data_IF_247741419934
#
_entry.id   IF_247741419934
#
_cell.length_a   1.000
_cell.length_b   1.000
_cell.length_c   1.000
_cell.angle_alpha   90.00
_cell.angle_beta   90.00
_cell.angle_gamma   90.00
#
_symmetry.space_group_name_H-M   'P 1'
#
loop_
_entity.id
_entity.type
_entity.pdbx_description
1 polymer ?
#
# COMPACT_ATOMS: atom_id res chain seq x y z
N UNK A 1 -8.75 39.94 2.67
CA UNK A 1 -8.69 38.28 2.93
C UNK A 1 -7.79 38.65 4.15
N UNK A 2 -8.35 38.27 5.52
CA UNK A 2 -7.55 37.36 6.27
C UNK A 2 -6.89 36.44 5.94
N UNK A 3 -5.51 36.35 6.97
CA UNK A 3 -4.71 34.56 6.68
C UNK A 3 -5.49 33.36 7.10
N UNK A 4 -6.18 33.72 8.16
CA UNK A 4 -7.45 32.37 8.21
C UNK A 4 -8.14 32.20 7.13
N UNK A 5 -8.83 33.10 6.13
CA UNK A 5 -9.78 33.09 5.10
C UNK A 5 -8.77 32.19 4.26
N UNK A 6 -7.70 33.10 3.66
CA UNK A 6 -6.44 32.05 2.78
C UNK A 6 -6.07 30.90 3.18
N UNK A 7 -6.09 30.69 4.22
CA UNK A 7 -5.50 29.32 4.40
C UNK A 7 -6.57 28.12 3.93
N UNK A 8 -7.80 28.59 4.93
CA UNK A 8 -9.26 27.74 4.58
C UNK A 8 -9.40 27.56 3.29
N UNK A 9 -9.23 28.29 2.08
CA UNK A 9 -9.14 28.56 0.78
C UNK A 9 -8.59 27.67 0.06
N UNK A 10 -7.60 27.49 0.69
CA UNK A 10 -5.76 27.02 0.35
C UNK A 10 -6.03 25.66 0.48
N UNK A 11 -6.77 25.11 1.94
CA UNK A 11 -6.81 23.89 1.87
C UNK A 11 -7.94 23.01 1.10
N UNK A 12 -9.33 23.64 1.12
CA UNK A 12 -9.97 23.57 -0.13
C UNK A 12 -9.13 23.08 -1.40
N UNK A 13 -8.65 24.28 -2.05
CA UNK A 13 -8.03 23.95 -3.33
C UNK A 13 -6.93 22.73 -3.24
N UNK A 14 -6.15 23.13 -2.41
CA UNK A 14 -5.32 21.33 -2.22
C UNK A 14 -6.31 20.13 -2.09
N UNK A 15 -7.14 20.21 -1.41
CA UNK A 15 -8.13 19.11 -1.39
C UNK A 15 -8.61 18.50 -2.61
N UNK A 16 -9.25 19.79 -3.86
CA UNK A 16 -9.34 19.40 -5.18
C UNK A 16 -8.49 18.95 -6.37
N UNK A 17 -7.22 19.15 -5.64
CA UNK A 17 -5.96 19.10 -6.64
C UNK A 17 -5.65 17.41 -5.99
N UNK A 18 -5.49 17.38 -5.17
CA UNK A 18 -4.95 15.80 -4.37
C UNK A 18 -6.49 14.68 -5.34
N UNK A 19 -7.40 15.44 -5.12
CA UNK A 19 -8.31 14.17 -5.60
C UNK A 19 -8.25 13.99 -7.05
N UNK A 20 -8.24 14.99 -7.54
CA UNK A 20 -8.03 15.17 -9.22
C UNK A 20 -6.57 14.60 -9.35
N UNK A 21 -5.75 14.37 -8.98
CA UNK A 21 -4.64 13.99 -9.00
C UNK A 21 -4.63 12.42 -8.89
N UNK A 22 -5.12 12.03 -7.88
CA UNK A 22 -5.46 10.58 -6.92
C UNK A 22 -6.56 9.82 -8.18
N UNK A 23 -7.27 10.86 -8.67
CA UNK A 23 -8.28 9.95 -9.65
C UNK A 23 -7.66 9.49 -10.68
N UNK A 24 -7.03 10.71 -11.73
CA UNK A 24 -6.18 10.06 -12.79
C UNK A 24 -5.01 9.25 -12.66
N UNK A 25 -4.78 9.63 -11.36
CA UNK A 25 -3.37 8.42 -10.59
C UNK A 25 -4.24 6.58 -11.19
N UNK A 26 -5.47 6.49 -10.32
CA UNK A 26 -6.37 5.36 -10.39
C UNK A 26 -6.09 4.67 -11.27
N UNK A 27 -6.79 5.61 -12.03
CA UNK A 27 -7.11 5.35 -13.85
C UNK A 27 -6.27 4.67 -14.31
N UNK A 28 -4.92 5.52 -14.82
CA UNK A 28 -3.83 5.16 -15.11
C UNK A 28 -3.22 3.77 -14.69
N UNK A 29 -3.64 3.87 -13.85
CA UNK A 29 -3.11 2.28 -12.30
C UNK A 29 -3.78 1.20 -13.49
N UNK A 30 -5.61 1.53 -13.57
CA UNK A 30 -6.77 0.33 -13.69
C UNK A 30 -5.66 0.17 -15.65
N UNK A 31 -5.65 0.99 -16.45
CA UNK A 31 -5.12 0.53 -17.72
C UNK A 31 -4.31 -0.25 -17.87
N UNK A 32 -2.96 0.08 -17.03
CA UNK A 32 -1.59 -0.40 -17.22
C UNK A 32 -2.11 -2.02 -16.51
N UNK A 33 -2.45 -2.06 -15.71
CA UNK A 33 -3.06 -3.22 -15.50
C UNK A 33 -3.83 -4.52 -16.89
N UNK A 34 -4.66 -3.27 -17.17
CA UNK A 34 -5.49 -4.05 -18.01
C UNK A 34 -3.95 -4.58 -19.22
N UNK A 35 -3.27 -3.56 -19.59
CA UNK A 35 -2.38 -3.94 -20.58
C UNK A 35 -1.37 -4.67 -19.75
N UNK A 36 -1.33 -5.00 -18.58
CA UNK A 36 -0.54 -6.44 -18.09
C UNK A 36 -1.43 -7.51 -18.69
N UNK A 37 -2.62 -7.92 -18.38
CA UNK A 37 -3.40 -8.73 -18.56
C UNK A 37 -3.44 -9.12 -20.11
N UNK A 38 -3.67 -8.20 -20.96
CA UNK A 38 -3.38 -8.67 -22.21
C UNK A 38 -2.28 -9.18 -22.80
N UNK A 39 -1.13 -7.92 -22.36
CA UNK A 39 0.40 -8.60 -22.87
C UNK A 39 0.74 -10.04 -22.21
N UNK A 40 0.26 -10.51 -20.97
CA UNK A 40 0.17 -12.10 -21.07
C UNK A 40 -0.91 -13.01 -21.84
N UNK A 41 -1.90 -12.13 -22.49
CA UNK A 41 -2.67 -13.39 -23.01
C UNK A 41 -2.09 -13.37 -24.50
N UNK A 42 -1.64 -12.27 -24.86
CA UNK A 42 -0.86 -11.96 -26.67
C UNK A 42 0.24 -12.97 -26.27
N UNK A 43 1.43 -12.61 -25.36
CA UNK A 43 2.40 -13.86 -25.34
C UNK A 43 1.87 -15.01 -24.88
N UNK A 44 0.87 -15.82 -24.31
CA UNK A 44 0.44 -16.78 -24.03
C UNK A 44 -0.10 -17.45 -25.27
N UNK A 45 -0.56 -16.41 -26.42
CA UNK A 45 -1.11 -17.15 -27.91
C UNK A 45 0.58 -17.10 -28.94
N UNK A 46 1.24 -16.59 -29.03
CA UNK A 46 2.10 -16.27 -29.33
C UNK A 46 3.37 -17.28 -29.17
N UNK A 47 3.51 -18.09 -28.06
CA UNK A 47 4.73 -19.21 -26.96
C UNK A 47 5.74 -17.64 -27.07
N UNK A 48 5.71 -16.95 -26.75
CA UNK A 48 7.04 -15.93 -26.59
C UNK A 48 7.87 -16.28 -25.93
N UNK A 49 9.45 -16.06 -26.05
CA UNK A 49 10.27 -16.33 -24.87
C UNK A 49 10.32 -16.41 -23.44
N UNK A 50 9.29 -15.24 -23.09
CA UNK A 50 9.13 -14.67 -22.47
C UNK A 50 8.29 -15.17 -21.43
N UNK A 51 7.10 -15.66 -22.24
CA UNK A 51 5.76 -16.47 -21.47
C UNK A 51 6.21 -17.57 -20.64
N UNK A 52 6.97 -18.57 -20.59
CA UNK A 52 7.45 -19.76 -19.82
C UNK A 52 7.79 -19.43 -18.65
N UNK A 53 8.35 -17.99 -18.37
CA UNK A 53 9.04 -17.61 -17.22
C UNK A 53 7.48 -17.05 -16.70
N UNK A 54 7.12 -15.81 -17.22
CA UNK A 54 5.92 -15.33 -17.02
C UNK A 54 4.75 -16.37 -16.25
N UNK A 55 4.76 -17.67 -17.02
CA UNK A 55 3.38 -18.55 -16.37
C UNK A 55 4.12 -19.59 -14.87
N UNK A 56 5.49 -19.65 -14.54
CA UNK A 56 6.06 -20.02 -14.12
C UNK A 56 5.93 -19.24 -12.27
N UNK A 57 5.95 -18.26 -12.65
CA UNK A 57 5.80 -16.73 -11.56
C UNK A 57 4.74 -16.66 -11.14
N UNK A 58 3.27 -16.78 -11.87
CA UNK A 58 1.77 -17.12 -11.72
C UNK A 58 1.67 -18.18 -11.35
N UNK A 59 2.01 -19.52 -11.22
CA UNK A 59 1.81 -20.27 -10.52
C UNK A 59 2.42 -20.40 -9.12
N UNK A 60 4.22 -19.63 -8.94
CA UNK A 60 4.17 -19.97 -7.79
C UNK A 60 3.68 -18.64 -6.75
N UNK A 61 3.41 -17.47 -7.79
CA UNK A 61 2.29 -16.97 -6.87
C UNK A 61 1.09 -17.04 -6.51
N UNK A 62 0.20 -18.22 -7.25
CA UNK A 62 -0.68 -18.91 -6.42
C UNK A 62 -0.32 -19.75 -5.46
N UNK A 63 1.08 -20.28 -5.37
CA UNK A 63 1.36 -21.12 -4.19
C UNK A 63 1.43 -20.15 -2.95
N UNK A 64 2.03 -19.07 -3.40
CA UNK A 64 2.48 -18.29 -1.96
C UNK A 64 0.88 -17.87 -1.65
N UNK A 65 -0.06 -17.06 -2.19
CA UNK A 65 -0.88 -16.73 -2.05
C UNK A 65 -2.36 -17.60 -0.98
N UNK A 66 -1.65 -19.20 -1.04
CA UNK A 66 -2.09 -20.31 -0.49
C UNK A 66 -1.13 -21.28 0.68
N UNK A 67 -0.11 -20.28 0.83
CA UNK A 67 1.03 -21.13 1.56
C UNK A 67 0.48 -21.75 2.67
N UNK A 68 -0.18 -20.82 3.31
CA UNK A 68 -0.81 -21.36 4.96
C UNK A 68 -1.65 -22.85 4.52
N UNK A 69 -2.34 -22.40 3.35
CA UNK A 69 -3.10 -23.87 3.58
C UNK A 69 -2.41 -25.02 2.70
N UNK A 70 -1.56 -25.01 1.85
CA UNK A 70 -0.88 -25.72 1.32
C UNK A 70 -0.05 -26.43 2.50
N UNK A 71 0.49 -25.22 3.61
CA UNK A 71 1.66 -26.12 4.62
C UNK A 71 0.59 -26.83 5.68
N UNK A 72 -0.71 -26.43 5.84
CA UNK A 72 -1.54 -27.35 6.78
C UNK A 72 -1.52 -28.37 6.37
N UNK A 73 -2.21 -28.48 4.91
CA UNK A 73 -2.26 -30.00 4.08
C UNK A 73 -1.23 -30.52 4.13
N UNK A 74 0.23 -30.29 3.74
CA UNK A 74 1.35 -30.62 3.68
C UNK A 74 1.54 -31.66 4.86
N UNK A 75 1.33 -30.88 6.21
CA UNK A 75 1.79 -31.56 7.62
C UNK A 75 1.29 -32.64 7.42
N UNK A 76 -0.54 -32.52 7.61
CA UNK A 76 -1.47 -33.30 7.38
C UNK A 76 -1.49 -34.90 6.80
N UNK A 77 -0.78 -34.45 5.48
CA UNK A 77 -0.67 -35.53 5.13
C UNK A 77 0.83 -36.27 5.56
N UNK A 78 1.58 -35.61 5.72
CA UNK A 78 2.89 -36.20 6.19
C UNK A 78 2.77 -36.78 7.51
N UNK A 79 1.90 -36.39 8.26
CA UNK A 79 1.47 -36.68 9.69
C UNK A 79 1.02 -37.61 9.58
N UNK A 80 -0.32 -38.45 9.01
CA UNK A 80 -0.76 -39.56 8.40
C UNK A 80 0.11 -40.44 7.78
N UNK A 81 0.83 -40.43 6.81
CA UNK A 81 2.05 -41.23 6.09
C UNK A 81 2.80 -41.60 7.00
N UNK A 82 3.61 -40.69 8.13
CA UNK A 82 4.58 -41.35 9.25
C UNK A 82 3.71 -41.85 10.13
N UNK A 83 2.62 -41.69 10.55
CA UNK A 83 1.66 -42.23 11.43
C UNK A 83 1.20 -43.98 10.91
N UNK A 84 0.65 -44.01 9.57
CA UNK A 84 0.45 -44.96 9.09
C UNK A 84 1.46 -45.95 8.95
N UNK A 85 3.03 -45.58 8.62
CA UNK A 85 3.99 -46.44 8.63
C UNK A 85 4.75 -46.57 10.12
N UNK A 86 4.40 -46.57 10.78
CA UNK A 86 4.77 -46.95 12.36
C UNK A 86 3.78 -47.65 12.30
N UNK A 87 2.56 -47.32 12.64
CA UNK A 87 1.46 -48.77 12.93
C UNK A 87 1.24 -49.94 12.58
N UNK A 88 1.48 -49.30 10.87
CA UNK A 88 1.21 -50.76 9.83
C UNK A 88 2.56 -51.73 9.93
N UNK A 89 4.50 -51.23 10.15
CA UNK A 89 5.46 -51.62 9.54
C UNK A 89 6.03 -51.83 10.39
N UNK A 90 6.33 -50.99 11.71
CA UNK A 90 7.26 -50.63 12.95
C UNK A 90 6.53 -51.81 14.18
N UNK A 91 6.05 -52.75 14.19
CA UNK A 91 5.35 -53.45 15.20
C UNK A 91 6.61 -53.83 16.16
N UNK A 92 7.60 -54.26 16.10
CA UNK A 92 8.67 -54.64 16.94
C UNK A 92 9.77 -53.62 17.65
N UNK A 93 10.00 -52.46 17.27
CA UNK A 93 10.36 -51.45 18.06
C UNK A 93 10.31 -49.96 18.20
N UNK A 94 8.75 -50.43 19.06
CA UNK A 94 7.90 -49.11 19.49
C UNK A 94 8.52 -47.76 20.56
N UNK A 95 9.30 -48.69 21.10
CA UNK A 95 10.12 -48.04 22.43
C UNK A 95 11.08 -46.87 22.08
N UNK A 96 11.58 -46.30 20.82
CA UNK A 96 12.04 -45.11 20.25
C UNK A 96 11.88 -44.42 19.24
N UNK A 97 10.95 -44.81 18.03
CA UNK A 97 10.54 -44.16 17.10
C UNK A 97 9.28 -43.21 17.83
N UNK A 98 10.16 -42.04 18.19
CA UNK A 98 9.58 -41.00 19.14
C UNK A 98 8.28 -40.40 18.37
N UNK A 99 7.41 -40.22 19.74
CA UNK A 99 5.84 -39.43 19.24
C UNK A 99 6.73 -37.96 18.60
N UNK A 100 7.76 -37.16 18.98
CA UNK A 100 8.67 -36.38 18.51
C UNK A 100 9.13 -36.31 16.98
N UNK A 101 9.36 -37.32 16.61
CA UNK A 101 9.68 -37.42 15.10
C UNK A 101 8.28 -37.34 14.56
N UNK A 102 7.22 -37.83 14.45
CA UNK A 102 5.86 -37.92 13.72
C UNK A 102 5.50 -36.56 14.16
N UNK A 103 5.98 -36.04 14.65
CA UNK A 103 5.40 -34.51 14.62
C UNK A 103 6.17 -33.61 14.62
N UNK A 104 7.64 -33.64 14.90
CA UNK A 104 8.28 -32.62 14.16
C UNK A 104 8.62 -32.78 12.96
N UNK A 105 9.37 -33.79 12.36
CA UNK A 105 9.15 -34.02 10.86
C UNK A 105 8.22 -33.20 9.74
N UNK A 106 6.98 -33.39 10.28
CA UNK A 106 5.85 -32.13 9.59
C UNK A 106 6.21 -31.19 9.83
N UNK A 107 6.33 -30.89 10.77
CA UNK A 107 6.20 -29.51 11.37
C UNK A 107 7.44 -28.76 10.71
N UNK A 108 8.36 -29.04 10.60
CA UNK A 108 9.63 -28.90 9.96
C UNK A 108 9.59 -28.59 8.23
N UNK A 109 8.80 -29.58 7.92
CA UNK A 109 8.56 -29.36 6.35
C UNK A 109 7.59 -28.31 5.87
N UNK A 110 6.66 -27.98 7.35
CA UNK A 110 5.39 -27.28 6.78
C UNK A 110 6.27 -25.59 7.08
N UNK A 111 7.86 -25.58 7.78
CA UNK A 111 7.87 -24.38 8.39
C UNK A 111 8.47 -24.15 7.56
N UNK A 112 9.29 -24.85 6.64
CA UNK A 112 10.11 -24.73 5.44
C UNK A 112 9.64 -24.32 4.66
N UNK A 113 8.19 -24.99 3.74
CA UNK A 113 7.38 -24.35 3.09
C UNK A 113 6.97 -23.10 3.01
N UNK A 114 6.78 -22.69 4.26
CA UNK A 114 6.31 -20.95 4.69
C UNK A 114 7.75 -19.99 4.22
N UNK A 115 8.90 -20.85 4.57
CA UNK A 115 9.82 -19.69 4.51
C UNK A 115 10.11 -20.17 2.55
N UNK A 116 9.94 -20.89 1.71
CA UNK A 116 10.53 -20.90 0.71
C UNK A 116 9.45 -19.63 -0.32
N UNK A 117 8.10 -20.27 -0.02
CA UNK A 117 6.76 -19.22 -0.31
C UNK A 117 6.57 -18.06 0.16
N UNK A 118 7.43 -17.38 0.91
CA UNK A 118 7.61 -16.14 1.73
C UNK A 118 6.93 -14.97 1.28
N UNK A 119 7.60 -14.67 -0.56
CA UNK A 119 6.71 -13.75 -1.24
C UNK A 119 5.93 -14.04 -2.16
N UNK A 120 5.33 -13.22 -3.14
CA UNK A 120 4.48 -13.31 -4.44
C UNK A 120 5.95 -12.56 -5.22
N UNK A 121 6.40 -12.80 -6.87
CA UNK A 121 7.21 -12.46 -7.19
C UNK A 121 6.88 -11.78 -8.19
N UNK A 122 7.43 -10.46 -8.71
CA UNK A 122 6.75 -9.58 -10.06
C UNK A 122 6.50 -10.91 -11.03
N UNK A 123 5.73 -10.82 -11.58
CA UNK A 123 5.08 -11.29 -12.89
C UNK A 123 5.86 -9.98 -14.26
N UNK A 124 6.83 -10.32 -14.77
CA UNK A 124 7.66 -9.85 -16.00
C UNK A 124 7.02 -9.24 -17.05
N UNK A 125 7.19 -7.90 -17.25
CA UNK A 125 5.89 -7.16 -18.51
C UNK A 125 6.84 -8.50 -19.95
N UNK A 126 6.01 -9.26 -20.63
CA UNK A 126 6.87 -9.58 -22.18
C UNK A 126 6.71 -8.81 -22.96
N UNK A 127 8.12 -8.78 -23.72
CA UNK A 127 8.13 -8.11 -25.07
C UNK A 127 7.16 -8.53 -25.86
N UNK A 128 6.71 -7.86 -26.61
CA UNK A 128 5.64 -8.18 -27.27
C UNK A 128 5.95 -7.52 -28.68
N UNK A 129 5.94 -8.05 -29.97
CA UNK A 129 5.83 -7.18 -30.93
C UNK A 129 4.96 -5.93 -31.71
N UNK A 130 5.01 -4.95 -32.60
CA UNK A 130 4.01 -4.21 -33.00
C UNK A 130 3.14 -4.88 -33.62
N UNK A 131 3.49 -6.10 -34.31
CA UNK A 131 2.47 -6.51 -35.27
C UNK A 131 1.75 -7.58 -34.52
N UNK A 132 2.35 -7.85 -33.18
CA UNK A 132 1.43 -8.86 -32.17
C UNK A 132 0.44 -8.00 -31.21
N UNK A 133 -0.13 -6.85 -31.20
CA UNK A 133 -0.57 -6.02 -30.84
C UNK A 133 -1.86 -5.83 -30.80
N UNK A 134 -3.17 -6.01 -30.33
CA UNK A 134 -4.36 -6.02 -30.74
C UNK A 134 -4.88 -4.60 -30.93
N UNK A 135 -5.62 -4.24 -31.48
CA UNK A 135 -6.17 -2.99 -31.37
C UNK A 135 -6.70 -2.35 -30.06
N UNK A 136 -7.29 -3.11 -29.40
CA UNK A 136 -7.93 -2.91 -27.58
C UNK A 136 -6.19 -2.08 -26.95
N UNK A 137 -4.92 -3.36 -27.12
CA UNK A 137 -4.05 -3.00 -26.58
C UNK A 137 -3.37 -1.96 -27.19
N UNK A 138 -3.16 -1.35 -28.16
CA UNK A 138 -2.98 -0.21 -29.05
C UNK A 138 -3.39 1.31 -28.73
N UNK A 139 -5.22 0.98 -28.02
CA UNK A 139 -5.83 2.01 -27.76
C UNK A 139 -5.66 2.28 -26.45
N UNK A 140 -5.11 1.48 -25.41
CA UNK A 140 -5.10 1.33 -23.60
C UNK A 140 -3.19 2.49 -24.15
N UNK A 141 -2.75 1.74 -24.49
CA UNK A 141 -1.22 2.23 -24.63
C UNK A 141 -1.56 3.91 -25.30
N UNK A 142 -2.33 4.03 -26.25
CA UNK A 142 -2.41 5.61 -26.66
C UNK A 142 -3.01 6.47 -25.50
N UNK A 143 -3.88 6.00 -24.50
CA UNK A 143 -5.31 6.00 -23.37
C UNK A 143 -3.81 6.38 -22.52
N UNK A 144 -2.89 6.21 -22.15
CA UNK A 144 -1.96 5.79 -21.03
C UNK A 144 -1.24 7.07 -21.80
N UNK A 145 -0.55 7.31 -23.06
CA UNK A 145 0.21 8.11 -23.05
C UNK A 145 -0.98 9.78 -23.00
N UNK A 146 -2.09 9.64 -23.28
CA UNK A 146 -2.86 10.90 -23.19
C UNK A 146 -2.97 11.36 -21.42
N UNK A 147 -3.24 9.87 -21.23
CA UNK A 147 -3.62 10.28 -19.10
C UNK A 147 -2.53 10.84 -18.58
N UNK A 148 -0.96 10.28 -19.07
CA UNK A 148 0.31 10.86 -18.75
C UNK A 148 0.41 12.39 -18.92
N UNK A 149 -0.22 12.69 -20.29
CA UNK A 149 -0.41 14.13 -20.12
C UNK A 149 -0.83 14.86 -20.13
N UNK A 150 -2.02 14.31 -19.09
CA UNK A 150 -3.27 15.08 -18.31
C UNK A 150 -2.91 15.48 -17.04
N UNK A 151 -2.22 14.10 -16.49
CA UNK A 151 -1.28 13.78 -15.16
C UNK A 151 0.03 14.97 -15.10
N UNK A 152 0.85 15.01 -16.03
CA UNK A 152 1.87 16.38 -15.99
C UNK A 152 0.94 17.57 -16.26
N UNK A 153 0.23 17.91 -16.75
CA UNK A 153 -0.68 19.23 -16.58
C UNK A 153 -1.35 19.45 -14.82
N UNK A 154 -1.71 18.69 -14.46
CA UNK A 154 -2.02 18.71 -12.96
C UNK A 154 -0.91 18.26 -12.13
N UNK A 155 -0.27 18.31 -12.04
CA UNK A 155 1.07 18.40 -11.61
C UNK A 155 1.91 19.53 -11.94
N UNK A 156 2.01 20.44 -13.03
CA UNK A 156 1.97 21.25 -13.08
C UNK A 156 0.89 22.65 -12.28
N UNK A 157 -0.19 22.64 -12.47
CA UNK A 157 -0.72 23.53 -11.24
C UNK A 157 -0.67 23.42 -10.01
N UNK A 158 -0.56 21.59 -10.06
CA UNK A 158 -0.25 21.54 -8.44
C UNK A 158 0.96 22.09 -7.91
N UNK A 159 2.31 21.89 -8.76
CA UNK A 159 3.78 22.91 -8.44
C UNK A 159 3.37 24.64 -8.47
N UNK A 160 2.59 25.02 -9.09
CA UNK A 160 2.48 26.33 -9.27
C UNK A 160 1.80 26.82 -7.94
N UNK A 161 0.54 25.69 -7.44
CA UNK A 161 0.04 26.30 -6.10
C UNK A 161 1.15 25.83 -5.09
N UNK A 162 1.81 25.20 -4.68
CA UNK A 162 2.91 24.74 -3.85
C UNK A 162 3.45 25.89 -4.19
N UNK A 163 4.14 26.05 -4.89
CA UNK A 163 5.17 27.41 -4.98
C UNK A 163 4.58 28.81 -4.20
N UNK A 164 3.24 29.03 -4.08
CA UNK A 164 2.95 29.81 -3.48
C UNK A 164 1.60 30.10 -2.15
N UNK A 165 1.33 28.89 -1.99
CA UNK A 165 0.55 28.33 -1.09
C UNK A 165 1.47 28.57 0.71
N UNK A 166 0.25 29.13 1.52
CA UNK A 166 0.97 29.24 3.06
C UNK A 166 1.12 28.09 3.54
N UNK A 167 0.46 27.21 3.26
CA UNK A 167 0.37 25.68 3.45
C UNK A 167 1.57 24.84 3.19
N UNK A 168 2.10 25.02 2.23
CA UNK A 168 3.36 24.66 1.24
C UNK A 168 4.43 24.07 2.34
N UNK A 169 4.04 23.82 3.69
CA UNK A 169 5.15 23.32 4.60
C UNK A 169 4.57 21.94 5.07
N UNK A 170 3.12 22.14 4.94
CA UNK A 170 2.33 21.11 5.12
C UNK A 170 1.77 19.72 3.93
N UNK A 171 1.93 20.26 2.86
CA UNK A 171 1.73 19.81 1.72
C UNK A 171 2.72 18.87 1.19
N UNK A 172 2.13 17.45 0.75
CA UNK A 172 3.52 16.92 -0.31
C UNK A 172 3.99 17.85 -1.40
N UNK A 173 5.34 17.22 -1.22
CA UNK A 173 6.30 17.86 -2.68
C UNK A 173 5.88 17.18 -3.81
N UNK A 174 5.88 18.11 -4.98
CA UNK A 174 5.57 17.69 -6.28
C UNK A 174 6.05 16.72 -6.70
N UNK A 175 7.90 16.84 -6.57
CA UNK A 175 8.50 15.33 -6.74
C UNK A 175 8.84 14.10 -6.35
N UNK A 176 7.55 14.37 -5.27
CA UNK A 176 6.98 12.70 -4.43
C UNK A 176 5.77 12.34 -5.19
N UNK A 177 5.14 12.84 -6.10
CA UNK A 177 4.19 12.59 -7.05
C UNK A 177 4.64 11.64 -7.97
N UNK A 178 4.07 10.22 -8.26
CA UNK A 178 5.23 9.52 -8.73
C UNK A 178 3.64 8.93 -9.83
N UNK A 179 3.65 8.85 -10.90
CA UNK A 179 2.89 7.80 -11.93
C UNK A 179 2.80 6.49 -11.92
N UNK A 180 1.97 5.88 -12.34
CA UNK A 180 1.65 4.22 -12.40
C UNK A 180 2.61 3.93 -13.93
N UNK A 181 3.62 3.05 -13.59
CA UNK A 181 3.86 2.49 -14.88
C UNK A 181 4.09 1.12 -14.46
N UNK A 182 4.64 0.29 -16.18
CA UNK A 182 4.40 -1.22 -16.14
C UNK A 182 5.43 -1.73 -14.97
N UNK A 183 6.56 -1.05 -15.32
CA UNK A 183 7.67 -1.35 -13.81
C UNK A 183 7.24 -1.35 -12.73
N UNK A 184 6.20 0.03 -12.64
CA UNK A 184 5.99 0.03 -10.81
C UNK A 184 4.46 -1.05 -11.07
N UNK A 185 4.40 -1.55 -12.15
CA UNK A 185 2.97 -2.91 -11.84
C UNK A 185 1.65 -2.15 -11.30
N UNK A 186 1.87 -0.93 -12.06
CA UNK A 186 0.21 0.27 -11.74
C UNK A 186 0.47 0.67 -10.49
N UNK A 187 1.53 0.76 -9.78
CA UNK A 187 1.36 1.03 -8.36
C UNK A 187 2.13 2.74 -8.55
N UNK A 188 1.69 3.83 -7.15
CA UNK A 188 1.80 4.91 -7.91
C UNK A 188 2.09 5.95 -6.50
N UNK A 189 2.46 6.78 -6.43
CA UNK A 189 2.23 7.69 -4.85
C UNK A 189 1.19 9.16 -5.48
N UNK A 190 0.56 9.52 -4.37
CA UNK A 190 -0.16 10.67 -5.04
C UNK A 190 0.11 11.67 -3.60
N UNK A 191 -0.40 12.94 -4.20
CA UNK A 191 0.00 13.76 -2.62
C UNK A 191 -1.52 13.61 -1.97
N UNK A 192 -1.54 13.93 -0.41
CA UNK A 192 -2.81 13.92 0.50
C UNK A 192 -2.80 15.01 1.23
N UNK A 193 -4.15 14.81 2.02
CA UNK A 193 -4.31 15.63 3.19
C UNK A 193 -3.68 15.05 4.84
N UNK A 194 -2.57 15.26 4.89
CA UNK A 194 -1.70 15.11 6.13
C UNK A 194 -3.08 15.59 7.24
N UNK A 195 -2.78 14.98 8.56
CA UNK A 195 -3.49 14.88 9.91
C UNK A 195 -3.30 16.40 10.07
N UNK A 196 -2.26 16.67 10.16
CA UNK A 196 -1.66 18.13 10.39
C UNK A 196 -2.32 18.88 9.92
N UNK A 197 -2.14 18.85 8.69
CA UNK A 197 -3.15 19.73 8.32
C UNK A 197 -4.73 20.19 8.19
N UNK A 198 -5.37 18.67 8.35
CA UNK A 198 -6.59 18.74 8.91
C UNK A 198 -7.00 19.00 9.97
N UNK A 199 -6.00 18.89 11.16
CA UNK A 199 -6.26 19.78 12.49
C UNK A 199 -5.83 21.12 12.53
N UNK A 200 -5.70 21.79 11.48
CA UNK A 200 -5.26 22.96 11.79
C UNK A 200 -6.11 23.63 10.82
N UNK A 201 -6.37 23.39 9.98
CA UNK A 201 -7.46 23.74 9.04
C UNK A 201 -8.62 23.27 10.60
N UNK A 202 -9.09 22.85 11.10
CA UNK A 202 -10.32 22.24 11.92
C UNK A 202 -10.09 23.29 13.15
N UNK A 203 -8.82 23.70 13.29
CA UNK A 203 -8.41 25.12 15.03
C UNK A 203 -9.03 26.23 14.15
N UNK A 204 -8.32 26.56 12.88
CA UNK A 204 -9.03 28.16 12.16
C UNK A 204 -10.19 28.10 12.06
N UNK A 205 -11.04 26.63 11.23
CA UNK A 205 -12.82 26.60 11.43
C UNK A 205 -13.46 27.03 12.30
N UNK A 206 -12.83 26.38 13.32
CA UNK A 206 -13.76 27.02 14.66
C UNK A 206 -12.88 28.04 15.61
N UNK A 207 -12.44 28.46 14.58
CA UNK A 207 -11.87 30.23 15.47
C UNK A 207 -10.85 29.32 16.78
N UNK A 208 -10.39 28.36 17.30
CA UNK A 208 -9.82 28.58 18.03
C UNK A 208 -8.23 28.77 17.99
N UNK A 209 -8.02 29.13 16.90
CA UNK A 209 -6.50 29.91 16.46
C UNK A 209 -6.78 30.42 15.19
N UNK A 210 -5.92 31.86 15.25
CA UNK A 210 -6.32 33.27 14.52
C UNK A 210 -5.12 32.60 13.01
N UNK A 211 -4.15 31.91 13.15
CA UNK A 211 -3.65 31.97 12.04
C UNK A 211 -2.91 30.52 12.08
N UNK A 212 -1.71 29.98 10.56
CA UNK A 212 -1.27 28.81 10.73
C UNK A 212 -0.54 28.52 11.48
N UNK A 213 0.55 29.21 12.61
CA UNK A 213 0.85 28.92 13.58
C UNK A 213 0.88 28.46 14.85
N UNK A 214 -0.38 29.39 15.20
CA UNK A 214 -1.27 29.33 16.49
C UNK A 214 -1.63 27.75 16.28
N UNK A 215 -2.39 27.00 14.92
CA UNK A 215 -3.24 25.98 14.74
C UNK A 215 -2.10 24.95 14.86
N UNK A 216 -0.83 25.12 14.18
CA UNK A 216 -0.45 23.79 14.27
C UNK A 216 0.90 23.89 15.82
N UNK A 217 0.80 24.57 16.24
CA UNK A 217 1.13 24.49 18.08
C UNK A 217 0.28 23.73 18.54
N UNK A 218 -0.99 23.93 18.45
CA UNK A 218 -2.32 23.28 19.20
C UNK A 218 -2.36 21.78 18.91
N UNK A 219 -1.77 21.65 17.50
CA UNK A 219 -1.28 20.17 16.87
C UNK A 219 -0.70 19.63 17.63
N UNK A 220 0.61 20.34 17.66
CA UNK A 220 1.55 20.13 18.73
C UNK A 220 1.36 19.31 19.91
N UNK A 221 0.81 20.54 20.32
CA UNK A 221 0.80 19.82 21.89
C UNK A 221 -0.36 18.74 22.15
N UNK A 222 -1.30 19.05 21.23
CA UNK A 222 -2.09 17.76 21.11
C UNK A 222 -1.73 16.34 21.22
N UNK A 223 -0.36 16.43 20.39
CA UNK A 223 0.08 14.79 19.65
C UNK A 223 0.95 14.38 20.97
N UNK A 224 1.70 15.67 21.87
CA UNK A 224 2.29 15.15 23.16
C UNK A 224 1.95 15.02 23.80
N UNK A 225 0.71 15.47 24.34
CA UNK A 225 -0.61 15.30 25.40
C UNK A 225 -0.90 13.54 24.99
N UNK A 226 -1.03 13.03 23.65
CA UNK A 226 -1.52 11.87 23.56
C UNK A 226 -0.11 10.79 23.31
N UNK A 227 1.30 11.10 23.25
CA UNK A 227 2.32 10.19 23.65
C UNK A 227 3.01 10.52 24.88
N UNK A 228 2.90 11.41 25.95
CA UNK A 228 3.45 11.02 26.96
C UNK A 228 1.82 9.68 27.88
N UNK A 229 2.25 8.85 27.53
CA UNK A 229 1.41 7.62 28.19
C UNK A 229 0.96 8.29 29.74
N UNK A 230 1.73 8.76 30.47
CA UNK A 230 1.13 9.08 31.76
C UNK A 230 0.78 10.26 31.85
N UNK A 231 -0.77 11.04 32.03
CA UNK A 231 -0.84 12.22 31.91
C UNK A 231 -0.05 12.65 33.20
N UNK A 232 1.02 13.66 33.26
CA UNK A 232 1.45 13.94 34.54
C UNK A 232 0.65 14.61 35.45
N UNK A 233 1.12 13.70 36.96
CA UNK A 233 -0.29 14.22 38.16
C UNK A 233 -0.27 16.10 37.99
N UNK A 234 0.71 16.17 37.68
CA UNK A 234 0.81 17.67 37.95
C UNK A 234 -0.43 18.69 37.07
N UNK A 235 -0.16 17.76 35.73
CA UNK A 235 -1.01 18.80 34.75
C UNK A 235 -2.50 18.45 35.03
N UNK A 236 -3.26 17.22 35.67
CA UNK A 236 -4.55 16.65 35.75
C UNK A 236 -4.91 17.78 37.41
N UNK A 237 -4.03 17.77 37.98
CA UNK A 237 -4.09 18.85 38.99
C UNK A 237 -4.66 20.09 39.20
N UNK A 238 -3.61 20.67 37.69
CA UNK A 238 -4.23 21.87 37.70
C UNK A 238 -4.94 22.18 36.78
N UNK A 239 -5.27 21.29 35.97
CA UNK A 239 -6.77 21.36 35.15
C UNK A 239 -8.09 21.07 36.24
N UNK A 240 -8.20 20.34 37.09
CA UNK A 240 -8.78 20.29 38.44
C UNK A 240 -9.12 21.68 39.00
N UNK A 241 -7.55 22.06 38.85
CA UNK A 241 -7.76 23.18 40.21
C UNK A 241 -8.61 24.34 39.27
N UNK A 242 -7.68 24.43 37.64
CA UNK A 242 -8.34 25.46 36.67
C UNK A 242 -9.96 25.95 36.26
N UNK A 243 -10.73 24.65 36.58
CA UNK A 243 -11.82 24.29 36.36
C UNK A 243 -12.53 24.66 37.58
N UNK A 244 -12.32 24.19 38.90
CA UNK A 244 -12.92 24.73 39.80
C UNK A 244 -12.70 26.38 40.40
N UNK A 245 -11.75 27.44 39.62
CA UNK A 245 -12.14 28.63 39.70
C UNK A 245 -12.79 28.70 38.30
N UNK A 246 -13.27 28.21 37.37
CA UNK A 246 -14.51 28.73 36.83
C UNK A 246 -15.73 28.41 37.49
N UNK A 247 -16.04 28.40 38.43
CA UNK A 247 -17.29 28.45 38.51
C UNK A 247 -17.28 29.24 39.88
#
# INVERSE_FOLDING_TARGET
MSQREKVLNEYKRYADLCTDIQNNLAEESSKIETIRKLNFQIASKNQDAGFLNAKLIKVRNRLVKHRIQLAIISYLILFLVIFAWIVLIDNDNTETFSILLTILVPLIVSVLELLIFDKEVTVPFIKISEDEKTNEYRELEMETIIGRKDLNKLISRYQAFESNALISGFITPSDQIIGPTVETMGEFKYPFISAELRSTHDYLKKRQAENIYEASMLYSQRINFKSSSEPDPQILVNVAKAANYAR
#
